data_IF_368946478519
#
_entry.id   IF_368946478519
#
_cell.length_a   1.000
_cell.length_b   1.000
_cell.length_c   1.000
_cell.angle_alpha   90.00
_cell.angle_beta   90.00
_cell.angle_gamma   90.00
#
_symmetry.space_group_name_H-M   'P 1'
#
loop_
_entity.id
_entity.type
_entity.pdbx_description
1 polymer ?
#
# COMPACT_ATOMS: atom_id res chain seq x y z
N UNK A 1 20.76 -15.49 14.39
CA UNK A 1 20.07 -16.07 13.21
C UNK A 1 20.28 -15.63 12.26
N UNK A 2 20.60 -15.11 11.41
CA UNK A 2 21.26 -14.89 9.60
C UNK A 2 19.95 -15.43 9.00
N UNK A 3 18.83 -15.03 9.14
CA UNK A 3 17.95 -15.85 8.25
C UNK A 3 17.96 -14.67 7.07
N UNK A 4 18.85 -15.45 6.11
CA UNK A 4 18.63 -14.60 4.92
C UNK A 4 17.73 -15.41 3.78
N UNK A 5 16.62 -14.34 3.76
CA UNK A 5 15.45 -14.50 3.08
C UNK A 5 16.01 -13.76 1.53
N UNK A 6 16.18 -15.17 0.09
CA UNK A 6 16.29 -14.34 -0.93
C UNK A 6 15.15 -13.91 -1.61
N UNK A 7 14.90 -13.04 -1.26
CA UNK A 7 13.86 -12.36 -1.96
C UNK A 7 13.95 -11.31 -2.24
N UNK A 8 14.08 -10.86 -3.78
CA UNK A 8 14.05 -9.20 -4.15
C UNK A 8 13.12 -8.30 -3.98
N UNK A 9 13.13 -7.20 -3.16
CA UNK A 9 12.26 -6.42 -2.74
C UNK A 9 11.86 -5.69 -3.83
N UNK A 10 11.99 -5.64 -5.10
CA UNK A 10 11.87 -5.11 -6.29
C UNK A 10 11.03 -6.22 -7.02
N UNK A 11 11.20 -7.59 -6.56
CA UNK A 11 10.27 -8.32 -7.56
C UNK A 11 9.06 -8.83 -6.29
N UNK A 12 9.19 -8.39 -5.50
CA UNK A 12 8.21 -8.27 -4.26
C UNK A 12 7.05 -7.34 -4.54
N UNK A 13 7.45 -5.99 -4.17
CA UNK A 13 6.98 -4.55 -4.57
C UNK A 13 6.18 -4.83 -6.32
N UNK A 14 6.71 -4.77 -7.36
CA UNK A 14 6.29 -5.32 -7.95
C UNK A 14 5.22 -6.66 -8.36
N UNK A 15 5.33 -7.55 -7.68
CA UNK A 15 4.19 -8.41 -7.35
C UNK A 15 3.15 -7.53 -6.86
N UNK A 16 3.31 -7.13 -5.79
CA UNK A 16 1.98 -6.49 -4.98
C UNK A 16 1.38 -5.45 -5.95
N UNK A 17 1.84 -4.96 -6.50
CA UNK A 17 1.87 -3.18 -7.37
C UNK A 17 0.65 -4.04 -8.46
N UNK A 18 0.91 -5.45 -9.23
CA UNK A 18 0.63 -6.04 -10.37
C UNK A 18 -0.53 -6.54 -9.52
N UNK A 19 -0.89 -7.26 -8.24
CA UNK A 19 -1.74 -6.98 -7.62
C UNK A 19 -3.09 -6.16 -7.32
N UNK A 20 -2.92 -5.20 -6.93
CA UNK A 20 -3.12 -3.84 -6.82
C UNK A 20 -4.04 -3.45 -8.34
N UNK A 21 -3.34 -2.99 -9.39
CA UNK A 21 -3.47 -3.01 -10.91
C UNK A 21 -4.86 -3.94 -11.22
N UNK A 22 -4.61 -4.94 -10.96
CA UNK A 22 -5.57 -5.91 -10.94
C UNK A 22 -6.93 -5.63 -10.51
N UNK A 23 -7.02 -5.64 -8.69
CA UNK A 23 -7.73 -5.41 -8.18
C UNK A 23 -8.33 -3.70 -8.47
N UNK A 24 -7.50 -3.19 -8.99
CA UNK A 24 -8.39 -1.89 -9.38
C UNK A 24 -9.38 -2.37 -10.77
N UNK A 25 -8.81 -3.04 -11.75
CA UNK A 25 -9.13 -3.38 -12.69
C UNK A 25 -10.48 -4.39 -13.00
N UNK A 26 -10.24 -5.20 -11.88
CA UNK A 26 -11.71 -5.84 -11.59
C UNK A 26 -12.67 -5.12 -10.74
N UNK A 27 -12.43 -4.34 -10.30
CA UNK A 27 -13.39 -3.39 -9.87
C UNK A 27 -14.23 -2.74 -10.45
N UNK A 28 -13.07 -2.04 -11.33
CA UNK A 28 -13.96 -1.22 -12.46
C UNK A 28 -14.73 -2.03 -13.57
N UNK A 29 -14.30 -3.14 -14.12
CA UNK A 29 -15.67 -3.98 -14.40
C UNK A 29 -16.69 -4.22 -14.01
N UNK A 30 -16.34 -4.68 -12.20
CA UNK A 30 -17.48 -5.21 -11.75
C UNK A 30 -18.55 -3.21 -11.50
N UNK A 31 -18.13 -2.27 -11.63
CA UNK A 31 -18.61 -1.14 -11.50
C UNK A 31 -19.03 -1.10 -12.72
N UNK A 32 -18.96 -1.52 -13.88
CA UNK A 32 -19.64 -1.22 -15.29
C UNK A 32 -20.33 -2.26 -15.29
N UNK A 33 -20.26 -3.82 -14.90
CA UNK A 33 -21.40 -4.27 -14.89
C UNK A 33 -22.54 -4.50 -13.91
N UNK A 34 -22.00 -3.36 -13.24
CA UNK A 34 -23.44 -2.62 -12.29
C UNK A 34 -24.52 -1.89 -13.53
N UNK A 35 -24.04 -1.49 -15.05
CA UNK A 35 -24.75 -0.45 -15.55
C UNK A 35 -25.50 -1.83 -16.30
N UNK A 36 -25.20 -2.98 -16.40
CA UNK A 36 -25.98 -3.69 -18.01
C UNK A 36 -27.05 -4.47 -16.96
N UNK A 37 -27.96 -3.92 -18.02
CA UNK A 37 -29.77 -4.98 -17.40
C UNK A 37 -29.59 -5.93 -17.36
N UNK A 38 -29.71 -6.98 -16.57
CA UNK A 38 -29.54 -8.32 -16.78
C UNK A 38 -31.36 -8.53 -15.81
N UNK A 39 -31.90 -9.42 -16.82
CA UNK A 39 -33.17 -10.05 -16.42
C UNK A 39 -33.09 -11.64 -15.86
N UNK A 40 -33.54 -11.58 -14.82
CA UNK A 40 -33.73 -13.22 -14.21
C UNK A 40 -33.25 -13.11 -13.03
N UNK A 41 -33.84 -13.05 -11.61
CA UNK A 41 -33.59 -12.74 -10.42
C UNK A 41 -32.04 -13.88 -9.94
N UNK A 42 -31.81 -15.00 -10.60
CA UNK A 42 -30.47 -15.51 -10.26
C UNK A 42 -29.11 -14.72 -10.46
N UNK A 43 -29.31 -14.17 -11.98
CA UNK A 43 -28.81 -13.58 -12.53
C UNK A 43 -28.02 -12.04 -11.55
N UNK A 44 -29.42 -11.08 -11.53
CA UNK A 44 -28.96 -10.48 -10.74
C UNK A 44 -28.45 -10.47 -9.56
N UNK A 45 -28.61 -11.44 -8.93
CA UNK A 45 -27.83 -11.78 -7.26
C UNK A 45 -26.41 -12.26 -7.44
N UNK A 46 -26.08 -12.77 -8.82
CA UNK A 46 -25.00 -12.90 -8.80
C UNK A 46 -24.40 -11.73 -9.32
N UNK A 47 -24.81 -11.32 -10.22
CA UNK A 47 -24.35 -9.32 -10.43
C UNK A 47 -23.74 -8.90 -8.89
N UNK A 48 -24.76 -8.82 -8.46
CA UNK A 48 -24.56 -8.40 -7.19
C UNK A 48 -23.48 -8.10 -6.03
N UNK A 49 -23.80 -9.48 -6.26
CA UNK A 49 -22.54 -10.34 -4.95
C UNK A 49 -20.78 -10.19 -5.50
N UNK A 50 -20.90 -10.36 -6.90
CA UNK A 50 -19.62 -10.01 -7.67
C UNK A 50 -19.03 -8.56 -7.74
N UNK A 51 -20.19 -7.65 -7.66
CA UNK A 51 -20.18 -6.15 -7.21
C UNK A 51 -19.49 -6.16 -6.38
N UNK A 52 -20.41 -6.50 -5.18
CA UNK A 52 -19.58 -6.41 -3.80
C UNK A 52 -18.90 -6.90 -3.24
N UNK A 53 -18.41 -8.03 -3.95
CA UNK A 53 -17.01 -8.37 -3.65
C UNK A 53 -15.61 -8.02 -4.15
N UNK A 54 -16.03 -7.46 -5.49
CA UNK A 54 -14.57 -6.90 -5.93
C UNK A 54 -14.64 -5.20 -5.92
N UNK A 55 -16.01 -4.48 -5.57
CA UNK A 55 -15.74 -2.85 -4.98
C UNK A 55 -14.60 -2.49 -4.47
N UNK A 56 -13.99 -1.92 -4.48
CA UNK A 56 -12.65 -1.37 -4.07
C UNK A 56 -12.83 -0.28 -3.00
N UNK A 57 -14.09 0.55 -2.34
CA UNK A 57 -15.00 1.19 -1.88
C UNK A 57 -15.73 0.57 -0.63
N UNK A 58 -15.91 -0.66 -0.84
CA UNK A 58 -16.52 -1.39 0.07
C UNK A 58 -15.76 -1.95 0.96
N UNK A 59 -16.19 -2.41 2.19
CA UNK A 59 -15.75 -3.01 3.70
C UNK A 59 -16.10 -4.43 2.92
N UNK A 60 -15.13 -5.51 3.90
CA UNK A 60 -15.53 -6.68 4.20
C UNK A 60 -15.28 -7.84 2.58
N UNK A 61 -14.39 -7.18 2.10
CA UNK A 61 -14.35 -8.15 0.38
C UNK A 61 -12.80 -8.47 0.52
N UNK A 62 -12.68 -8.77 -0.83
CA UNK A 62 -11.20 -9.38 -1.37
C UNK A 62 -10.05 -8.07 -1.22
N UNK A 63 -10.80 -6.93 -2.03
CA UNK A 63 -9.55 -5.20 -1.36
C UNK A 63 -9.69 -5.18 -0.48
N UNK A 64 -10.52 -5.29 0.14
CA UNK A 64 -10.13 -4.95 2.13
C UNK A 64 -9.07 -6.01 2.20
N UNK A 65 -9.52 -7.57 2.63
CA UNK A 65 -8.70 -8.67 3.11
C UNK A 65 -7.37 -8.43 2.35
N UNK A 66 -6.95 -7.55 1.30
CA UNK A 66 -5.49 -7.31 0.78
C UNK A 66 -4.70 -6.38 0.84
N UNK A 67 -5.46 -5.08 1.46
CA UNK A 67 -5.41 -4.53 2.29
C UNK A 67 -4.84 -4.17 3.64
N UNK A 68 -5.28 -5.20 4.26
CA UNK A 68 -5.15 -5.90 5.52
C UNK A 68 -3.87 -6.50 5.87
N UNK A 69 -4.10 -7.13 4.98
CA UNK A 69 -2.97 -8.35 4.60
C UNK A 69 -1.55 -7.67 4.25
N UNK A 70 -1.18 -6.41 3.48
CA UNK A 70 -0.38 -5.60 3.46
C UNK A 70 -0.41 -4.87 4.55
N UNK A 71 -1.23 -4.56 5.44
CA UNK A 71 -0.56 -4.08 6.61
C UNK A 71 0.12 -4.74 8.23
N UNK A 72 -0.74 -5.70 7.96
CA UNK A 72 -0.16 -6.75 8.96
C UNK A 72 1.38 -7.62 8.38
N UNK A 73 1.42 -7.30 6.96
CA UNK A 73 3.26 -7.69 6.80
C UNK A 73 3.94 -6.34 6.77
N UNK A 74 3.44 -5.29 7.07
CA UNK A 74 4.13 -4.21 7.32
C UNK A 74 5.28 -4.02 8.88
N UNK A 75 2.92 -4.66 9.85
CA UNK A 75 3.53 -4.70 11.21
C UNK A 75 4.27 -5.84 11.66
N UNK A 76 4.45 -6.72 11.15
CA UNK A 76 5.80 -8.22 11.20
C UNK A 76 7.24 -7.35 11.05
N UNK A 77 7.19 -6.85 9.99
CA UNK A 77 8.44 -6.39 9.11
C UNK A 77 9.03 -5.45 10.38
N UNK A 78 8.00 -4.25 10.78
CA UNK A 78 8.76 -3.40 11.58
C UNK A 78 8.66 -4.24 12.89
N UNK A 79 7.98 -5.43 13.55
CA UNK A 79 8.92 -6.20 14.43
C UNK A 79 9.97 -6.76 14.41
N UNK A 80 10.12 -7.25 13.71
CA UNK A 80 11.09 -7.87 12.99
C UNK A 80 12.77 -6.39 13.31
N UNK A 81 12.50 -5.77 12.45
CA UNK A 81 13.21 -4.42 12.36
C UNK A 81 13.70 -3.69 13.54
N UNK A 82 12.20 -3.60 14.99
CA UNK A 82 12.76 -3.64 15.98
C UNK A 82 13.44 -4.11 17.20
N UNK A 83 13.56 -6.06 16.55
CA UNK A 83 13.83 -7.19 17.25
C UNK A 83 15.58 -7.35 16.70
N UNK A 84 15.54 -6.53 15.56
CA UNK A 84 16.77 -6.64 15.27
C UNK A 84 17.93 -5.22 15.56
N UNK A 85 17.15 -4.00 16.18
CA UNK A 85 17.73 -2.88 16.51
C UNK A 85 18.15 -3.22 17.76
N UNK A 86 17.17 -4.22 18.75
CA UNK A 86 17.58 -4.42 20.20
C UNK A 86 18.94 -5.22 20.39
N UNK A 87 18.88 -6.42 19.16
CA UNK A 87 20.21 -7.44 18.97
C UNK A 87 21.72 -6.17 19.14
N UNK A 88 21.32 -5.45 18.06
CA UNK A 88 22.96 -4.62 18.01
C UNK A 88 22.62 -3.49 19.16
N UNK A 89 21.81 -2.93 20.06
CA UNK A 89 22.15 -2.34 20.90
C UNK A 89 21.99 -1.01 20.23
N UNK A 90 21.41 -0.99 19.32
CA UNK A 90 21.57 0.54 18.21
C UNK A 90 19.86 0.95 17.84
N UNK A 91 19.93 2.48 18.40
CA UNK A 91 18.68 3.12 17.83
C UNK A 91 17.73 3.29 18.46
N UNK A 92 16.34 3.04 18.43
CA UNK A 92 15.01 3.71 18.92
C UNK A 92 14.07 2.37 19.06
N UNK A 93 14.29 1.87 19.27
CA UNK A 93 13.80 -0.05 19.39
C UNK A 93 12.09 0.20 19.83
N UNK A 94 11.85 1.46 20.89
CA UNK A 94 10.18 1.69 21.45
C UNK A 94 9.32 1.88 20.14
N UNK A 95 10.00 2.98 19.46
CA UNK A 95 9.38 3.38 18.15
C UNK A 95 9.15 2.61 17.34
N UNK A 96 10.30 1.06 17.00
CA UNK A 96 9.87 0.68 15.91
C UNK A 96 8.49 -0.10 16.16
N UNK A 97 8.79 -0.54 17.60
CA UNK A 97 7.72 -1.72 18.21
C UNK A 97 6.19 -0.63 18.31
N UNK A 98 6.25 0.74 18.67
CA UNK A 98 4.98 1.28 18.46
C UNK A 98 4.30 1.51 17.29
N UNK A 99 5.21 1.61 16.27
CA UNK A 99 4.90 1.26 14.67
C UNK A 99 4.30 0.23 14.07
N UNK A 100 5.17 -0.78 14.71
CA UNK A 100 4.54 -2.21 14.61
C UNK A 100 3.16 -2.52 14.87
N UNK A 101 3.02 -2.25 16.20
CA UNK A 101 1.62 -2.43 17.05
C UNK A 101 0.33 -1.33 16.16
N UNK A 102 0.77 0.15 16.00
CA UNK A 102 0.13 0.29 14.95
C UNK A 102 -0.78 -0.03 13.38
N UNK A 103 0.14 -0.29 12.49
CA UNK A 103 0.35 -0.82 11.59
C UNK A 103 -0.92 -2.74 11.77
N UNK A 104 -0.75 -3.39 12.85
CA UNK A 104 -1.13 -3.78 13.44
C UNK A 104 -2.62 -3.71 14.18
N UNK A 105 -2.84 -2.58 14.76
CA UNK A 105 -4.06 -2.19 14.63
C UNK A 105 -4.43 -2.09 13.84
N UNK A 106 -4.19 -0.84 12.48
CA UNK A 106 -5.24 -0.56 11.52
C UNK A 106 -4.90 -1.88 10.44
N UNK A 107 -4.60 -2.97 10.49
CA UNK A 107 -4.84 -4.34 9.84
C UNK A 107 -6.03 -4.84 10.39
N UNK A 108 -6.50 -4.78 11.99
CA UNK A 108 -7.11 -5.44 12.74
C UNK A 108 -8.56 -4.58 12.26
N UNK A 109 -8.54 -3.01 12.25
CA UNK A 109 -9.65 -2.10 12.01
C UNK A 109 -10.00 -2.64 10.46
N UNK A 110 -9.27 -2.53 9.82
CA UNK A 110 -9.43 -2.55 8.11
C UNK A 110 -10.49 -3.95 8.24
N UNK A 111 -10.18 -5.15 8.62
CA UNK A 111 -10.71 -6.30 9.07
C UNK A 111 -12.17 -6.40 9.37
N UNK A 112 -12.00 -6.02 10.75
CA UNK A 112 -13.24 -5.81 11.97
C UNK A 112 -14.19 -4.20 11.95
N UNK A 113 -13.57 -3.58 10.61
CA UNK A 113 -14.61 -2.65 10.80
C UNK A 113 -14.46 -1.72 12.03
N UNK A 114 -14.13 -1.31 13.31
CA UNK A 114 -14.04 -1.33 14.65
C UNK A 114 -14.06 0.54 14.21
N UNK A 115 -13.80 1.27 13.05
CA UNK A 115 -13.89 2.70 13.18
C UNK A 115 -15.43 2.65 12.98
N UNK A 116 -16.33 1.76 12.30
CA UNK A 116 -17.93 2.39 11.88
C UNK A 116 -18.38 1.88 13.29
N UNK A 117 -17.88 1.33 14.47
CA UNK A 117 -18.48 1.58 15.60
C UNK A 117 -18.65 2.64 15.97
N UNK A 118 -17.84 3.75 15.81
CA UNK A 118 -17.57 5.07 15.61
C UNK A 118 -18.89 5.81 15.34
N UNK A 119 -19.68 5.75 14.86
CA UNK A 119 -20.34 6.21 13.44
C UNK A 119 -21.56 6.63 14.07
N UNK A 120 -22.91 5.70 14.80
CA UNK A 120 -23.77 5.95 15.27
C UNK A 120 -23.17 7.03 16.70
N UNK A 121 -22.65 6.75 17.68
CA UNK A 121 -22.44 7.37 18.58
C UNK A 121 -22.18 8.81 18.46
N UNK A 122 -21.20 9.00 17.74
CA UNK A 122 -20.64 10.45 17.53
C UNK A 122 -21.94 10.82 16.41
N UNK A 123 -22.43 10.32 15.45
CA UNK A 123 -23.74 11.20 15.18
C UNK A 123 -24.70 11.59 15.68
N UNK A 124 -25.06 10.78 16.83
CA UNK A 124 -26.01 11.24 18.08
C UNK A 124 -25.90 12.61 18.75
N UNK A 125 -23.87 12.40 19.16
CA UNK A 125 -23.34 13.30 19.60
C UNK A 125 -24.04 14.96 19.00
N UNK A 126 -23.14 14.86 17.93
CA UNK A 126 -22.70 15.83 17.29
C UNK A 126 -23.87 16.41 16.41
N UNK A 127 -25.19 15.67 16.03
CA UNK A 127 -26.07 16.07 15.15
C UNK A 127 -25.76 15.91 13.84
N UNK A 128 -24.30 14.94 13.09
CA UNK A 128 -23.37 15.23 12.29
C UNK A 128 -24.05 15.66 10.78
N UNK A 129 -24.33 16.51 10.31
CA UNK A 129 -24.99 16.07 8.85
C UNK A 129 -24.03 16.65 7.58
N UNK A 130 -23.91 16.53 6.77
CA UNK A 130 -22.69 16.45 5.47
C UNK A 130 -21.83 15.81 5.89
N UNK A 131 -20.92 16.94 5.58
CA UNK A 131 -19.42 15.76 5.59
C UNK A 131 -19.07 15.28 6.15
N UNK A 132 -19.34 15.13 7.95
CA UNK A 132 -19.33 14.49 9.25
C UNK A 132 -20.26 13.61 9.02
N UNK A 133 -20.85 12.57 7.96
CA UNK A 133 -21.68 11.52 7.89
C UNK A 133 -20.62 10.13 8.65
N UNK A 134 -19.48 10.45 8.12
CA UNK A 134 -18.44 9.13 8.31
C UNK A 134 -17.77 9.80 9.70
N UNK A 135 -18.28 10.07 10.90
CA UNK A 135 -17.70 10.59 12.28
C UNK A 135 -16.89 10.50 12.68
N UNK A 136 -16.15 9.12 12.09
CA UNK A 136 -15.28 7.87 12.53
C UNK A 136 -13.58 8.75 12.15
N UNK A 137 -13.92 9.71 11.06
CA UNK A 137 -12.96 11.05 10.55
C UNK A 137 -12.47 11.77 12.12
N UNK A 138 -13.29 11.77 12.86
CA UNK A 138 -13.05 13.14 13.88
C UNK A 138 -11.76 12.07 14.48
N UNK A 139 -12.52 10.96 15.45
CA UNK A 139 -11.00 10.38 16.46
C UNK A 139 -10.24 9.81 15.16
N UNK A 140 -10.09 9.58 13.79
CA UNK A 140 -8.86 9.24 13.20
C UNK A 140 -8.21 10.72 13.28
N UNK A 141 -8.36 11.93 12.85
CA UNK A 141 -8.05 13.08 12.77
C UNK A 141 -6.83 13.49 14.30
N UNK A 142 -7.52 13.23 15.06
CA UNK A 142 -7.17 13.28 15.97
C UNK A 142 -5.83 12.24 16.19
N UNK A 143 -6.00 11.26 16.06
CA UNK A 143 -4.56 10.17 16.41
C UNK A 143 -4.22 10.29 15.56
N UNK A 144 -4.22 10.59 14.19
CA UNK A 144 -3.27 11.28 13.13
C UNK A 144 -2.21 12.28 13.54
N UNK A 145 -2.86 13.37 14.17
CA UNK A 145 -2.28 14.37 14.28
C UNK A 145 -0.99 14.04 15.83
N UNK A 146 -1.64 13.94 16.69
CA UNK A 146 -1.04 12.93 17.89
C UNK A 146 0.04 12.17 17.36
N UNK A 147 -0.13 11.36 16.91
CA UNK A 147 0.88 10.38 15.77
C UNK A 147 1.86 10.94 15.34
N UNK A 148 1.57 12.40 14.20
CA UNK A 148 2.89 12.80 13.78
C UNK A 148 3.51 13.57 14.80
N UNK A 149 3.00 14.25 15.63
CA UNK A 149 3.58 15.14 16.51
C UNK A 149 4.97 14.11 17.31
N UNK A 150 3.87 13.48 17.72
CA UNK A 150 4.80 11.98 18.46
C UNK A 150 5.90 11.65 18.11
N UNK A 151 6.02 11.16 16.96
CA UNK A 151 6.77 11.02 15.19
C UNK A 151 7.39 11.56 14.77
N UNK A 152 7.59 12.72 15.15
CA UNK A 152 8.37 13.62 13.90
C UNK A 152 9.66 13.91 14.53
N UNK A 153 10.49 13.91 16.10
CA UNK A 153 11.46 13.67 16.11
C UNK A 153 11.98 12.39 15.82
N UNK A 154 11.33 11.18 15.72
CA UNK A 154 11.98 9.94 15.53
C UNK A 154 11.79 9.64 14.32
N UNK A 155 11.09 10.35 12.95
CA UNK A 155 11.28 10.11 11.45
C UNK A 155 12.58 11.18 11.10
N UNK A 156 13.03 11.93 11.66
CA UNK A 156 14.16 13.05 11.88
C UNK A 156 14.95 12.55 11.91
N UNK A 157 15.21 11.62 12.97
CA UNK A 157 16.73 10.75 13.39
C UNK A 157 16.99 9.53 12.40
N UNK A 158 16.18 9.40 11.48
CA UNK A 158 16.36 7.70 10.32
C UNK A 158 17.67 8.68 9.35
N UNK A 159 17.78 7.88 8.87
CA UNK A 159 18.87 8.14 7.92
C UNK A 159 18.54 8.49 6.92
N UNK A 160 19.53 9.33 6.32
CA UNK A 160 18.40 10.85 5.36
C UNK A 160 18.09 9.94 3.52
N UNK A 161 18.60 8.85 3.92
CA UNK A 161 18.07 7.72 2.49
C UNK A 161 16.62 7.13 2.84
N UNK A 162 16.55 6.87 3.96
CA UNK A 162 15.04 6.27 4.55
C UNK A 162 14.08 7.47 4.58
N UNK A 163 14.63 8.15 5.34
CA UNK A 163 13.76 9.22 5.07
C UNK A 163 13.64 9.66 3.91
N UNK A 164 14.40 10.03 2.80
CA UNK A 164 13.87 10.08 1.77
C UNK A 164 13.17 9.21 0.48
N UNK A 165 13.52 7.87 1.14
CA UNK A 165 12.12 7.00 0.75
C UNK A 165 10.94 6.99 1.38
N UNK A 166 10.90 7.38 2.41
CA UNK A 166 9.36 7.41 3.07
C UNK A 166 8.85 8.86 2.11
N UNK A 167 9.45 10.19 2.03
CA UNK A 167 8.81 11.06 1.22
C UNK A 167 8.90 10.87 -0.29
N UNK A 168 9.39 10.32 -1.06
CA UNK A 168 9.70 9.62 -2.05
C UNK A 168 9.14 8.51 -3.25
N UNK A 169 8.41 8.02 -2.09
CA UNK A 169 7.92 6.67 -2.49
C UNK A 169 7.49 6.62 -3.79
N UNK A 170 6.92 7.67 -4.51
CA UNK A 170 6.22 7.68 -5.89
C UNK A 170 7.39 8.05 -7.27
N UNK A 171 8.89 8.14 -6.42
CA UNK A 171 9.79 8.44 -7.11
C UNK A 171 10.84 7.31 -8.25
N UNK A 172 10.48 5.88 -7.80
CA UNK A 172 11.41 4.54 -8.13
C UNK A 172 11.08 4.42 -9.70
N UNK A 173 10.39 4.98 -10.06
CA UNK A 173 10.19 4.55 -11.49
C UNK A 173 11.12 5.29 -12.92
N UNK A 174 11.56 6.35 -11.98
CA UNK A 174 12.42 7.13 -12.92
C UNK A 174 14.39 6.91 -13.02
N UNK A 175 14.97 5.97 -11.79
CA UNK A 175 15.86 6.28 -11.25
C UNK A 175 16.36 4.79 -12.28
N UNK A 176 15.55 3.56 -12.30
CA UNK A 176 15.82 2.41 -13.30
C UNK A 176 15.74 2.72 -14.42
N UNK A 177 15.25 4.07 -14.97
CA UNK A 177 14.52 4.15 -16.61
C UNK A 177 15.81 5.41 -17.00
N UNK A 178 16.28 6.08 -15.92
CA UNK A 178 17.42 6.54 -16.40
C UNK A 178 19.05 5.76 -16.72
N UNK A 179 18.88 4.57 -15.62
CA UNK A 179 20.24 3.83 -16.25
C UNK A 179 19.77 3.19 -17.40
N UNK A 180 18.89 2.64 -17.60
CA UNK A 180 18.37 1.88 -18.68
C UNK A 180 19.02 2.63 -20.10
N UNK A 181 18.34 3.66 -20.31
CA UNK A 181 18.72 4.44 -21.04
C UNK A 181 20.17 4.77 -21.40
N UNK A 182 21.20 5.36 -20.42
CA UNK A 182 22.34 5.23 -20.74
C UNK A 182 23.04 4.33 -21.00
N UNK A 183 22.63 3.06 -20.62
CA UNK A 183 23.29 1.34 -21.15
C UNK A 183 22.78 1.14 -22.46
N UNK A 184 21.44 2.38 -23.11
CA UNK A 184 21.50 1.89 -24.89
C UNK A 184 21.89 2.82 -25.84
N UNK A 185 22.04 3.93 -25.52
CA UNK A 185 22.73 4.83 -26.53
C UNK A 185 24.33 4.60 -26.08
N UNK A 186 25.33 4.12 -25.39
CA UNK A 186 26.06 3.85 -25.05
C UNK A 186 26.62 2.06 -26.30
N UNK A 187 25.97 1.75 -26.79
CA UNK A 187 26.30 0.53 -27.54
C UNK A 187 26.63 1.10 -29.48
N UNK A 188 28.23 1.35 -29.56
CA UNK A 188 28.68 1.80 -30.86
C UNK A 188 27.80 0.54 -31.48
N UNK A 189 27.56 1.27 -33.10
CA UNK A 189 26.72 0.94 -34.23
C UNK A 189 27.66 0.38 -34.80
N UNK A 190 27.98 -0.82 -34.97
CA UNK A 190 29.18 -1.22 -36.04
C UNK A 190 28.45 -1.33 -37.01
N UNK A 191 28.93 -0.15 -37.78
CA UNK A 191 28.51 -0.22 -39.31
C UNK A 191 29.78 -0.92 -40.47
N UNK A 192 29.55 -2.11 -40.14
CA UNK A 192 30.68 -2.66 -41.39
C UNK A 192 30.30 -2.39 -42.74
N UNK A 193 31.79 -1.56 -42.92
CA UNK A 193 32.38 -1.31 -44.36
C UNK A 193 32.20 -2.75 -44.85
N UNK A 194 31.45 -2.60 -45.98
CA UNK A 194 32.25 -3.31 -47.10
C UNK A 194 32.85 -3.06 -48.37
N UNK A 195 34.23 -3.07 -48.22
CA UNK A 195 35.11 -2.69 -49.11
C UNK A 195 34.54 -4.19 -50.83
N UNK A 196 34.58 -3.93 -51.68
CA UNK A 196 34.67 -4.77 -52.65
C UNK A 196 35.98 -5.02 -53.14
N UNK A 197 36.60 -6.40 -53.69
CA UNK A 197 37.61 -6.57 -54.40
C UNK A 197 37.84 -6.13 -54.92
N UNK A 198 38.91 -5.37 -55.60
CA UNK A 198 39.39 -5.79 -57.50
C UNK A 198 40.26 -6.86 -57.31
N UNK A 199 40.26 -7.50 -58.41
CA UNK A 199 41.19 -7.65 -59.52
C UNK A 199 39.80 -8.37 -60.75
#
# INVERSE_FOLDING_TARGET
MDVAIPVSARKFAAALSLITALLVAASLGASYLSFVPIEGHFLREARESIVRLLWVDGEGNIPTWYSASLLLTCSVLLAVIATAHRQHRAGNVVGWLILSLIFGFLSLDETAQLHELSIAPLQDVFHATGFLHYTWIVPAGVCVVLFVLGYLKFLMQLPRRTRRLFVLAERYSWVARSAWKQSAESRPHSTANKTPPTI
#
